data_IF_606082916794
#
_entry.id   IF_606082916794
#
_cell.length_a   1.000
_cell.length_b   1.000
_cell.length_c   1.000
_cell.angle_alpha   90.00
_cell.angle_beta   90.00
_cell.angle_gamma   90.00
#
_symmetry.space_group_name_H-M   'P 1'
#
loop_
_entity.id
_entity.type
_entity.pdbx_description
1 polymer ?
#
# COMPACT_ATOMS: atom_id res chain seq x y z
N UNK A 1 -5.60 -14.48 23.79
CA UNK A 1 -6.44 -13.50 23.57
C UNK A 1 -7.55 -13.82 23.73
N UNK A 2 -8.35 -12.43 24.89
CA UNK A 2 -9.53 -12.59 25.17
C UNK A 2 -10.76 -12.07 24.05
N UNK A 3 -11.85 -12.44 24.28
CA UNK A 3 -13.02 -12.10 23.38
C UNK A 3 -13.24 -10.42 23.11
N UNK A 4 -12.78 -9.53 24.39
CA UNK A 4 -13.30 -8.37 24.52
C UNK A 4 -12.01 -7.18 23.81
N UNK A 5 -10.49 -7.98 23.69
CA UNK A 5 -9.45 -7.65 22.93
C UNK A 5 -9.49 -7.83 21.42
N UNK A 6 -10.09 -9.30 20.88
CA UNK A 6 -10.34 -9.71 19.55
C UNK A 6 -11.22 -8.43 18.92
N UNK A 7 -12.68 -8.47 19.82
CA UNK A 7 -13.50 -7.38 19.00
C UNK A 7 -12.49 -6.02 19.11
N UNK A 8 -12.35 -5.59 19.48
CA UNK A 8 -11.00 -4.23 19.87
C UNK A 8 -10.82 -3.98 18.59
N UNK A 9 -9.84 -5.20 18.84
CA UNK A 9 -8.85 -5.02 17.25
C UNK A 9 -9.58 -5.67 16.50
N UNK A 10 -10.88 -5.96 15.91
CA UNK A 10 -11.08 -6.39 14.80
C UNK A 10 -12.15 -4.71 14.07
N UNK A 11 -12.25 -4.40 15.31
CA UNK A 11 -12.79 -2.63 15.07
C UNK A 11 -12.30 -1.63 14.80
N UNK A 12 -10.62 -1.46 15.19
CA UNK A 12 -9.83 -0.83 14.90
C UNK A 12 -8.69 -0.95 13.75
N UNK A 13 -8.58 -2.54 13.40
CA UNK A 13 -7.57 -2.92 13.07
C UNK A 13 -7.60 -3.37 11.82
N UNK A 14 -8.40 -3.29 11.02
CA UNK A 14 -9.17 -4.30 10.19
C UNK A 14 -8.56 -3.92 8.96
N UNK A 15 -7.38 -3.69 8.42
CA UNK A 15 -6.16 -3.30 7.73
C UNK A 15 -6.79 -2.87 5.92
N UNK A 16 -7.88 -3.30 6.19
CA UNK A 16 -8.65 -3.16 4.60
C UNK A 16 -9.88 -2.84 4.48
N UNK A 17 -10.62 -1.90 6.02
CA UNK A 17 -11.34 -1.19 5.45
C UNK A 17 -12.07 -0.48 4.31
N UNK A 18 -10.97 0.48 3.37
CA UNK A 18 -11.17 1.11 2.79
C UNK A 18 -10.96 0.48 1.58
N UNK A 19 -10.33 -0.46 1.39
CA UNK A 19 -10.94 -1.28 -0.03
C UNK A 19 -11.93 -2.05 -0.17
N UNK A 20 -12.40 -2.61 1.32
CA UNK A 20 -13.90 -3.05 1.72
C UNK A 20 -15.10 -2.61 0.65
N UNK A 21 -15.08 -1.09 1.29
CA UNK A 21 -16.16 -0.27 0.88
C UNK A 21 -15.75 0.37 -0.59
N UNK A 22 -14.14 0.37 -1.18
CA UNK A 22 -14.31 0.39 -2.60
C UNK A 22 -15.18 -1.19 -3.26
N UNK A 23 -15.00 -2.20 -3.06
CA UNK A 23 -15.40 -3.27 -3.42
C UNK A 23 -17.35 -3.65 -2.99
N UNK A 24 -17.22 -2.63 -2.52
CA UNK A 24 -18.94 -2.70 -1.89
C UNK A 24 -19.63 -2.72 -3.44
N UNK A 25 -21.06 -2.86 -2.80
CA UNK A 25 -22.10 -2.80 -3.73
C UNK A 25 -21.44 -0.97 -4.45
N UNK A 26 -22.12 -0.65 -5.78
CA UNK A 26 -21.87 0.19 -6.73
C UNK A 26 -22.90 1.35 -6.38
N UNK A 27 -23.11 1.68 -5.31
CA UNK A 27 -24.51 2.25 -4.77
C UNK A 27 -24.07 4.01 -4.52
N UNK A 28 -24.26 4.89 -4.88
CA UNK A 28 -23.96 6.30 -4.93
C UNK A 28 -24.51 6.98 -3.96
N UNK A 29 -25.15 6.10 -2.57
CA UNK A 29 -26.26 6.76 -1.68
C UNK A 29 -25.43 7.59 -0.19
N UNK A 30 -26.06 8.54 0.01
CA UNK A 30 -25.57 9.11 1.93
C UNK A 30 -25.72 7.95 2.48
N UNK A 31 -25.13 7.16 3.22
CA UNK A 31 -24.92 6.14 4.37
C UNK A 31 -24.51 4.34 3.71
N UNK A 32 -24.06 4.68 2.13
CA UNK A 32 -23.42 3.84 2.11
C UNK A 32 -22.37 3.77 1.85
N UNK A 33 -21.57 2.45 2.02
CA UNK A 33 -20.01 2.42 1.59
C UNK A 33 -19.06 2.55 0.88
N UNK A 34 -19.71 2.45 -0.48
CA UNK A 34 -19.44 2.86 -1.85
C UNK A 34 -19.41 4.45 -1.86
N UNK A 35 -19.92 5.28 -1.75
CA UNK A 35 -20.26 6.51 -1.61
C UNK A 35 -19.18 7.10 -0.17
N UNK A 36 -19.03 6.63 0.50
CA UNK A 36 -17.78 6.98 1.04
C UNK A 36 -16.40 7.06 0.66
N UNK A 37 -16.22 5.47 0.28
CA UNK A 37 -15.12 5.54 -0.93
C UNK A 37 -14.95 6.25 -1.86
N UNK A 38 -16.29 6.90 -2.53
CA UNK A 38 -15.72 7.90 -3.97
C UNK A 38 -15.53 9.00 -2.98
N UNK A 39 -16.21 9.74 -1.93
CA UNK A 39 -15.54 10.83 -1.28
C UNK A 39 -14.13 11.03 -0.74
N UNK A 40 -13.94 9.68 -0.50
CA UNK A 40 -12.31 9.84 0.29
C UNK A 40 -11.47 9.64 -1.20
N UNK A 41 -12.04 8.89 -2.20
CA UNK A 41 -11.04 9.09 -3.16
C UNK A 41 -11.14 9.82 -4.13
N UNK A 42 -12.18 11.39 -3.86
CA UNK A 42 -12.20 12.64 -4.71
C UNK A 42 -11.11 13.54 -3.43
N UNK A 43 -10.81 13.23 -2.54
CA UNK A 43 -10.04 13.96 -1.60
C UNK A 43 -8.45 13.58 -1.85
N UNK A 44 -8.51 12.27 -1.62
CA UNK A 44 -6.85 11.71 -2.29
C UNK A 44 -6.71 12.05 -3.81
N UNK A 45 -7.29 11.80 -4.65
CA UNK A 45 -7.05 12.69 -6.05
C UNK A 45 -6.76 13.93 -5.87
N UNK A 46 -7.42 14.97 -4.85
CA UNK A 46 -7.05 16.49 -5.12
C UNK A 46 -5.46 16.64 -4.51
N UNK A 47 -4.63 16.07 -3.11
CA UNK A 47 -4.22 15.96 -2.42
C UNK A 47 -2.45 15.38 -3.24
N UNK A 48 -3.06 14.17 -3.88
CA UNK A 48 -2.06 13.59 -5.02
C UNK A 48 -1.54 14.60 -6.54
N UNK A 49 -2.86 15.18 -6.66
CA UNK A 49 -2.34 16.01 -8.18
C UNK A 49 -1.95 17.71 -7.12
N UNK A 50 -2.28 17.94 -6.36
CA UNK A 50 -1.31 19.03 -5.77
C UNK A 50 0.18 18.38 -5.65
N UNK A 51 0.73 17.74 -5.19
CA UNK A 51 1.85 16.53 -5.17
C UNK A 51 2.38 17.05 -6.35
N UNK A 52 2.15 16.19 -7.46
CA UNK A 52 2.02 16.09 -8.90
C UNK A 52 2.92 17.79 -9.59
N UNK A 53 1.70 18.83 -8.98
CA UNK A 53 1.71 19.84 -9.38
C UNK A 53 2.75 20.57 -9.00
N UNK A 54 3.41 20.42 -7.59
CA UNK A 54 4.21 20.66 -7.39
C UNK A 54 5.86 20.22 -7.79
N UNK A 55 5.47 18.98 -7.50
CA UNK A 55 6.85 18.52 -8.40
C UNK A 55 7.39 18.76 -9.99
N UNK A 56 6.41 18.90 -10.49
CA UNK A 56 6.48 19.43 -11.67
C UNK A 56 7.46 21.00 -12.36
N UNK A 57 6.75 21.97 -11.16
CA UNK A 57 7.26 23.08 -11.17
C UNK A 57 8.72 23.33 -10.52
N UNK A 58 8.68 22.33 -9.57
CA UNK A 58 10.67 21.89 -8.73
C UNK A 58 11.54 21.34 -9.99
N UNK A 59 10.82 20.38 -10.90
CA UNK A 59 11.45 19.69 -12.21
C UNK A 59 11.76 21.51 -13.13
N UNK A 60 10.91 21.96 -13.09
CA UNK A 60 11.24 22.93 -14.31
C UNK A 60 12.09 24.13 -14.32
N UNK A 61 12.03 24.07 -12.88
CA UNK A 61 12.82 25.49 -12.30
C UNK A 61 14.04 24.83 -12.15
N UNK A 62 14.48 23.61 -11.29
CA UNK A 62 15.78 23.47 -11.06
C UNK A 62 16.27 21.72 -11.33
N UNK A 63 16.79 22.05 -12.17
CA UNK A 63 18.17 20.87 -12.23
C UNK A 63 18.61 19.63 -11.39
N UNK A 64 19.02 20.09 -10.14
CA UNK A 64 18.83 19.10 -9.63
C UNK A 64 17.78 18.35 -8.95
N UNK A 65 16.45 18.86 -9.06
CA UNK A 65 15.03 18.28 -8.68
C UNK A 65 14.86 17.04 -9.90
N UNK A 66 15.88 17.30 -11.05
CA UNK A 66 15.92 16.13 -11.95
C UNK A 66 16.62 14.88 -11.73
N UNK A 67 17.09 14.79 -10.83
CA UNK A 67 18.73 14.21 -10.63
C UNK A 67 17.93 13.08 -9.06
N UNK A 68 16.87 13.61 -8.54
CA UNK A 68 15.85 13.25 -7.83
C UNK A 68 15.67 11.67 -8.45
N UNK A 69 15.75 10.42 -8.18
CA UNK A 69 15.22 8.83 -8.29
C UNK A 69 13.87 8.76 -7.72
N UNK A 70 13.13 9.22 -7.53
CA UNK A 70 11.90 8.81 -6.98
C UNK A 70 10.73 8.46 -8.11
N UNK A 71 9.86 7.26 -7.92
CA UNK A 71 9.12 6.97 -9.06
C UNK A 71 8.07 8.26 -9.86
N UNK A 72 7.53 8.97 -8.88
CA UNK A 72 6.77 10.46 -9.02
C UNK A 72 7.90 11.31 -10.54
N UNK A 73 9.16 11.69 -10.28
CA UNK A 73 10.27 12.60 -10.79
C UNK A 73 10.63 11.51 -12.09
N UNK A 74 10.38 10.39 -11.69
CA UNK A 74 10.44 9.53 -13.51
C UNK A 74 9.40 9.42 -14.25
N UNK A 75 8.33 9.52 -13.95
CA UNK A 75 6.63 9.50 -14.78
C UNK A 75 7.03 10.98 -15.23
N UNK A 76 7.39 12.09 -14.14
CA UNK A 76 7.38 13.33 -15.26
C UNK A 76 8.27 13.20 -15.80
N UNK A 77 9.24 12.75 -16.25
CA UNK A 77 10.48 12.80 -17.24
C UNK A 77 10.22 11.83 -18.47
N UNK A 78 9.69 10.87 -17.53
CA UNK A 78 9.42 9.67 -18.72
C UNK A 78 8.37 10.47 -20.49
N UNK A 79 9.14 9.67 -21.24
CA UNK A 79 8.50 10.12 -22.65
C UNK A 79 8.01 8.54 -23.45
N UNK A 80 7.22 8.86 -24.11
CA UNK A 80 6.91 7.43 -24.80
C UNK A 80 7.64 7.10 -26.13
N UNK A 81 7.66 6.34 -27.12
CA UNK A 81 8.35 6.15 -28.41
C UNK A 81 8.14 7.26 -29.40
N UNK A 82 6.76 7.94 -29.18
CA UNK A 82 6.76 9.56 -29.94
C UNK A 82 7.27 10.44 -29.17
N UNK A 83 8.17 10.48 -28.13
CA UNK A 83 8.51 11.88 -27.45
C UNK A 83 7.53 12.52 -26.18
N UNK A 84 6.55 11.97 -26.54
CA UNK A 84 5.53 12.98 -25.56
C UNK A 84 4.95 12.44 -23.69
N UNK A 85 5.16 13.27 -23.16
CA UNK A 85 5.53 12.69 -21.96
C UNK A 85 3.65 12.69 -21.12
N UNK A 86 3.62 11.88 -20.22
CA UNK A 86 2.58 11.72 -19.35
C UNK A 86 1.84 12.68 -19.03
N UNK A 87 0.62 12.60 -19.28
CA UNK A 87 -0.45 13.57 -18.73
C UNK A 87 -0.58 13.57 -17.29
N UNK A 88 -0.84 14.96 -16.27
CA UNK A 88 -0.93 14.55 -14.73
C UNK A 88 -2.25 13.64 -14.55
N UNK A 89 -3.08 13.38 -15.47
CA UNK A 89 -4.05 12.55 -15.16
C UNK A 89 -3.48 10.99 -15.11
N UNK A 90 -2.57 10.75 -15.93
CA UNK A 90 -2.24 9.52 -16.21
C UNK A 90 -1.29 8.64 -14.50
N UNK A 91 -0.35 9.92 -14.30
CA UNK A 91 0.76 10.29 -13.40
C UNK A 91 -0.36 10.08 -12.24
N UNK A 92 -1.18 10.80 -12.61
CA UNK A 92 -1.97 10.69 -10.90
C UNK A 92 -2.93 9.35 -10.51
N UNK A 93 -3.17 8.89 -12.14
CA UNK A 93 -4.16 7.16 -11.82
C UNK A 93 -2.50 6.50 -11.31
N UNK A 94 -1.39 6.53 -12.48
CA UNK A 94 -0.77 5.55 -11.81
C UNK A 94 -0.21 5.67 -10.36
N UNK A 95 -0.20 6.70 -9.36
CA UNK A 95 0.38 6.58 -8.35
C UNK A 95 -1.08 6.12 -7.58
N UNK A 96 -2.07 6.29 -7.75
CA UNK A 96 -3.16 6.15 -7.39
C UNK A 96 -3.12 4.84 -7.08
N UNK A 97 -3.19 3.78 -8.23
CA UNK A 97 -2.96 2.61 -8.78
C UNK A 97 -1.92 2.03 -7.91
N UNK A 98 -0.57 2.57 -7.55
CA UNK A 98 0.90 1.82 -6.98
C UNK A 98 0.05 1.64 -5.44
N UNK A 99 -0.19 2.57 -5.07
CA UNK A 99 -0.76 3.04 -3.88
C UNK A 99 -1.57 1.73 -3.36
N UNK A 100 -2.60 1.61 -4.11
CA UNK A 100 -3.89 0.46 -3.98
C UNK A 100 -3.24 -0.57 -3.48
N UNK A 101 -2.38 -0.87 -4.62
CA UNK A 101 -2.07 -2.79 -4.99
C UNK A 101 -1.02 -2.80 -4.18
N UNK A 102 0.02 -1.71 -3.75
CA UNK A 102 1.17 -2.25 -2.54
C UNK A 102 -0.01 -2.05 -1.21
N UNK A 103 -1.14 -1.32 -0.91
CA UNK A 103 -1.44 -1.44 0.53
C UNK A 103 -2.02 -2.92 0.87
N UNK A 104 -3.02 -3.49 -0.16
CA UNK A 104 -3.37 -4.86 0.28
C UNK A 104 -2.24 -5.75 0.81
N UNK A 105 -1.58 -6.06 -0.42
CA UNK A 105 -0.42 -6.98 -0.05
C UNK A 105 0.40 -6.49 1.13
N UNK A 106 1.34 -5.77 1.37
CA UNK A 106 1.71 -5.23 2.67
C UNK A 106 0.58 -5.59 3.63
N UNK A 107 -0.24 -4.75 3.91
CA UNK A 107 -1.08 -4.88 4.62
C UNK A 107 -0.91 -6.69 5.73
N UNK A 108 -1.37 -7.38 4.32
CA UNK A 108 -1.28 -9.05 4.39
C UNK A 108 -0.01 -9.27 5.08
N UNK A 109 1.08 -9.10 4.05
CA UNK A 109 2.28 -9.50 4.81
C UNK A 109 2.58 -9.02 6.36
N UNK A 110 2.60 -7.66 6.82
CA UNK A 110 2.69 -7.71 8.05
C UNK A 110 1.99 -8.05 8.70
N UNK A 111 0.18 -8.42 8.33
CA UNK A 111 -0.34 -9.83 9.75
C UNK A 111 0.16 -10.73 9.63
N UNK A 112 0.71 -11.57 8.85
CA UNK A 112 1.02 -12.92 8.35
C UNK A 112 2.32 -12.90 8.87
N UNK A 113 3.15 -11.79 9.54
CA UNK A 113 4.24 -11.81 9.84
C UNK A 113 3.87 -11.76 11.45
N UNK A 114 2.91 -10.78 12.71
CA UNK A 114 2.77 -10.43 13.54
C UNK A 114 1.90 -11.91 13.93
N UNK A 115 1.19 -13.03 12.76
CA UNK A 115 0.33 -13.73 13.17
C UNK A 115 1.50 -14.83 13.53
N UNK A 116 2.30 -15.16 12.86
CA UNK A 116 3.67 -15.97 13.15
C UNK A 116 4.04 -15.70 14.55
N UNK A 117 4.56 -14.53 14.39
CA UNK A 117 5.40 -14.49 15.81
C UNK A 117 4.84 -14.48 16.49
N UNK A 118 3.05 -14.47 17.17
CA UNK A 118 2.78 -14.54 18.21
C UNK A 118 2.53 -16.38 18.32
N UNK A 119 2.73 -16.94 17.06
CA UNK A 119 2.40 -18.23 17.16
C UNK A 119 3.53 -18.96 18.00
N UNK A 120 5.42 -18.58 17.56
CA UNK A 120 6.38 -18.83 17.89
C UNK A 120 7.48 -18.37 18.74
N UNK A 121 6.87 -18.20 20.49
CA UNK A 121 7.56 -17.73 21.13
C UNK A 121 8.97 -17.54 21.28
N UNK A 122 9.94 -18.96 20.42
CA UNK A 122 10.97 -18.34 20.55
C UNK A 122 11.92 -17.61 19.85
N UNK A 123 10.80 -18.02 18.30
CA UNK A 123 11.47 -16.80 17.10
C UNK A 123 11.08 -15.75 17.17
N UNK A 124 9.99 -15.69 18.32
CA UNK A 124 9.82 -14.03 18.83
C UNK A 124 10.96 -13.79 18.97
N UNK A 125 11.30 -13.93 20.52
CA UNK A 125 12.62 -13.89 21.50
C UNK A 125 13.94 -13.50 20.56
N UNK A 126 14.35 -14.51 19.38
CA UNK A 126 15.46 -14.09 18.97
C UNK A 126 15.19 -13.10 17.95
N UNK A 127 13.85 -12.74 17.34
CA UNK A 127 13.81 -11.05 16.31
C UNK A 127 14.15 -10.33 17.70
N UNK A 128 13.48 -10.77 18.54
CA UNK A 128 13.59 -9.35 19.63
C UNK A 128 15.08 -8.85 20.29
N UNK A 129 15.85 -10.22 19.88
CA UNK A 129 17.22 -9.92 20.81
C UNK A 129 18.15 -9.95 19.81
N UNK A 130 17.19 -9.52 18.15
CA UNK A 130 18.26 -8.72 17.28
C UNK A 130 19.17 -9.50 15.92
N UNK A 131 18.77 -11.17 16.21
CA UNK A 131 19.60 -12.12 15.94
C UNK A 131 18.85 -12.08 14.11
N UNK A 132 19.50 -11.82 12.73
CA UNK A 132 18.58 -11.70 11.67
C UNK A 132 18.91 -12.92 11.03
N UNK A 133 19.09 -14.00 11.34
CA UNK A 133 19.35 -14.72 10.18
C UNK A 133 18.64 -16.55 9.89
N UNK A 134 17.23 -16.37 10.58
CA UNK A 134 16.34 -17.25 10.29
C UNK A 134 15.06 -17.18 9.81
N UNK A 135 14.58 -16.06 9.31
CA UNK A 135 13.49 -16.07 8.53
C UNK A 135 13.00 -16.63 7.44
N UNK A 136 14.33 -16.05 5.91
CA UNK A 136 13.93 -16.41 4.78
C UNK A 136 14.00 -18.12 4.76
N UNK A 137 14.61 -18.79 5.77
CA UNK A 137 14.86 -20.48 5.96
C UNK A 137 13.39 -20.76 6.03
N UNK A 138 13.03 -20.37 7.53
CA UNK A 138 11.53 -20.53 7.51
C UNK A 138 10.86 -20.60 7.01
N UNK A 139 10.24 -19.34 5.96
CA UNK A 139 9.34 -19.06 4.91
C UNK A 139 9.67 -19.93 3.68
N UNK A 140 10.97 -20.43 3.24
CA UNK A 140 11.06 -21.38 2.16
C UNK A 140 10.55 -23.05 2.89
N UNK A 141 11.15 -23.06 3.87
CA UNK A 141 10.60 -24.63 4.50
C UNK A 141 9.12 -24.77 4.51
N UNK A 142 8.70 -24.03 5.03
CA UNK A 142 7.00 -23.99 4.75
C UNK A 142 6.23 -24.05 3.60
N UNK A 143 6.72 -23.83 2.69
CA UNK A 143 6.30 -23.82 1.29
C UNK A 143 6.39 -24.97 0.56
N UNK A 144 7.00 -26.09 1.00
CA UNK A 144 7.60 -27.66 0.64
C UNK A 144 6.16 -28.35 1.66
N UNK A 145 5.92 -28.03 3.03
CA UNK A 145 4.95 -28.31 3.67
C UNK A 145 3.28 -28.30 3.47
N UNK A 146 3.14 -27.46 2.71
CA UNK A 146 1.55 -27.42 1.93
C UNK A 146 1.41 -27.69 0.50
N UNK A 147 2.79 -28.09 -0.05
CA UNK A 147 2.14 -28.67 -1.11
C UNK A 147 1.93 -30.13 -1.59
N UNK A 148 1.10 -30.66 -1.12
CA UNK A 148 0.33 -31.85 -1.46
C UNK A 148 -0.60 -31.95 -0.16
N UNK A 149 -1.59 -32.06 -0.86
CA UNK A 149 -3.34 -31.74 -0.66
C UNK A 149 -4.23 -31.03 -0.91
#
# INVERSE_FOLDING_TARGET
MDQAARKHVEKHWAPNQGVKRLLSLPIDLPGFAYNGAIKAGKALRKEVMKIIRQRKGEVMENKEATEKRDSLTQMLLFTDEDGQFMSEMEIENNIISLLLASYVSTSNAVNFFLIHLAELPRIYDEVFKGKKTDFIKVVQTNQYIYGVY
#
